data_IF_015659394894
#
_entry.id   IF_015659394894
#
_cell.length_a   1.000
_cell.length_b   1.000
_cell.length_c   1.000
_cell.angle_alpha   90.00
_cell.angle_beta   90.00
_cell.angle_gamma   90.00
#
_symmetry.space_group_name_H-M   'P 1'
#
loop_
_entity.id
_entity.type
_entity.pdbx_description
1 polymer ?
#
# COMPACT_ATOMS: atom_id res chain seq x y z
N UNK A 1 10.94 4.74 6.92
CA UNK A 1 10.68 4.32 6.03
C UNK A 1 11.83 3.36 5.08
N UNK A 2 11.03 2.19 4.97
CA UNK A 2 11.82 0.78 4.82
C UNK A 2 12.86 1.25 3.58
N UNK A 3 12.27 1.92 2.43
CA UNK A 3 13.33 2.21 1.59
C UNK A 3 14.79 3.01 2.24
N UNK A 4 14.26 4.22 2.80
CA UNK A 4 15.76 4.88 3.00
C UNK A 4 16.24 4.18 4.21
N UNK A 5 15.76 3.35 5.19
CA UNK A 5 16.36 2.60 5.82
C UNK A 5 17.48 1.72 5.29
N UNK A 6 16.61 0.80 4.02
CA UNK A 6 17.48 0.00 3.45
C UNK A 6 18.77 0.45 2.30
N UNK A 7 18.90 2.01 2.30
CA UNK A 7 19.73 2.42 1.92
C UNK A 7 21.11 2.66 2.78
N UNK A 8 20.87 2.81 3.94
CA UNK A 8 21.92 3.75 5.02
C UNK A 8 21.96 2.18 6.10
N UNK A 9 21.31 1.14 6.23
CA UNK A 9 21.62 0.88 7.66
C UNK A 9 22.51 -0.12 7.39
N UNK A 10 23.45 0.04 8.67
CA UNK A 10 25.05 -0.54 8.88
C UNK A 10 25.18 -1.97 9.06
N UNK A 11 23.66 -2.69 8.98
CA UNK A 11 23.11 -4.53 9.26
C UNK A 11 23.49 -5.07 8.52
N UNK A 12 23.12 -4.62 6.81
CA UNK A 12 23.07 -5.09 5.88
C UNK A 12 23.94 -6.04 5.15
N UNK A 13 23.63 -7.23 4.39
CA UNK A 13 24.28 -7.51 3.51
C UNK A 13 24.70 -7.05 2.17
N UNK A 14 26.04 -7.29 1.70
CA UNK A 14 26.63 -7.13 0.68
C UNK A 14 25.66 -6.51 -0.61
N UNK A 15 24.64 -7.46 -0.52
CA UNK A 15 23.57 -7.52 -1.67
C UNK A 15 22.34 -8.50 -0.69
N UNK A 16 21.02 -8.19 -0.76
CA UNK A 16 19.86 -8.12 0.28
C UNK A 16 18.47 -7.84 -0.85
N UNK A 17 17.92 -8.85 -0.62
CA UNK A 17 16.59 -8.98 -0.77
C UNK A 17 15.43 -8.90 0.27
N UNK A 18 14.94 -7.59 -0.11
CA UNK A 18 13.90 -7.12 1.35
C UNK A 18 12.55 -7.14 0.29
N UNK A 19 11.68 -7.53 0.80
CA UNK A 19 10.25 -6.83 0.75
C UNK A 19 9.64 -5.83 1.04
N UNK A 20 9.28 -4.91 0.83
CA UNK A 20 9.01 -3.30 1.08
C UNK A 20 7.30 -3.34 0.90
N UNK A 21 6.07 -3.51 1.81
CA UNK A 21 4.96 -3.52 1.55
C UNK A 21 4.17 -3.93 2.76
N UNK A 22 2.93 -3.65 2.58
CA UNK A 22 1.84 -4.06 4.16
C UNK A 22 1.44 -5.76 4.25
N UNK A 23 1.80 -6.06 5.31
CA UNK A 23 1.99 -7.48 5.95
C UNK A 23 0.07 -8.25 5.81
N UNK A 24 -0.60 -6.64 5.80
CA UNK A 24 -1.57 -7.51 5.94
C UNK A 24 -2.48 -7.42 4.57
N UNK A 25 -3.27 -8.00 3.92
CA UNK A 25 -4.17 -8.23 2.84
C UNK A 25 -5.30 -7.31 3.33
N UNK A 26 -5.71 -5.97 2.19
CA UNK A 26 -7.03 -4.78 2.06
C UNK A 26 -7.89 -5.68 1.52
N UNK A 27 -9.00 -5.74 1.82
CA UNK A 27 -10.21 -6.23 0.75
C UNK A 27 -10.57 -4.76 -0.12
N UNK A 28 -10.55 -5.42 -1.64
CA UNK A 28 -10.51 -5.13 -2.84
C UNK A 28 -12.06 -3.68 -2.72
N UNK A 29 -13.18 -4.18 -1.92
CA UNK A 29 -14.07 -3.57 -1.45
C UNK A 29 -14.09 -2.64 -0.87
N UNK A 30 -13.49 -2.70 0.44
CA UNK A 30 -12.84 -1.72 1.33
C UNK A 30 -12.10 -0.49 0.78
N UNK A 31 -11.27 -1.05 -0.10
CA UNK A 31 -10.12 0.22 -0.85
C UNK A 31 -11.35 0.87 -1.36
N UNK A 32 -12.43 0.46 -2.62
CA UNK A 32 -13.57 1.05 -2.95
C UNK A 32 -13.87 1.86 -2.47
N UNK A 33 -14.24 1.61 -1.19
CA UNK A 33 -15.15 2.46 -0.42
C UNK A 33 -14.30 3.28 0.73
N UNK A 34 -13.25 3.93 0.54
CA UNK A 34 -12.29 4.28 1.48
C UNK A 34 -12.04 5.32 -0.14
N UNK A 35 -11.35 5.01 -1.11
CA UNK A 35 -11.46 5.98 -2.29
C UNK A 35 -12.83 6.67 -2.68
N UNK A 36 -13.72 6.38 -2.59
CA UNK A 36 -15.29 6.76 -2.96
C UNK A 36 -15.41 7.87 -2.34
N UNK A 37 -14.96 6.86 -0.52
CA UNK A 37 -15.29 8.18 0.06
C UNK A 37 -14.31 9.69 -0.27
N UNK A 38 -12.86 9.36 -0.26
CA UNK A 38 -11.90 10.41 -0.48
C UNK A 38 -12.52 10.99 -1.37
N UNK A 39 -12.90 10.53 -2.82
CA UNK A 39 -13.23 11.39 -4.19
C UNK A 39 -15.35 12.08 -3.82
N UNK A 40 -15.64 11.78 -2.86
CA UNK A 40 -16.82 12.44 -2.41
C UNK A 40 -17.94 11.71 -3.81
N UNK A 41 -17.83 10.59 -4.27
CA UNK A 41 -18.48 10.06 -5.32
C UNK A 41 -18.72 8.68 -4.86
N UNK A 42 -20.42 8.37 -5.32
CA UNK A 42 -20.65 7.16 -5.07
C UNK A 42 -20.30 6.12 -6.48
N UNK A 43 -19.43 4.68 -6.10
CA UNK A 43 -19.38 4.19 -7.39
C UNK A 43 -19.97 3.34 -7.79
N UNK A 44 -19.98 3.57 -9.01
CA UNK A 44 -20.41 2.53 -10.02
C UNK A 44 -19.97 1.29 -10.41
N UNK A 45 -20.43 -0.02 -9.61
CA UNK A 45 -19.88 -1.03 -9.25
C UNK A 45 -20.89 -2.24 -10.65
N UNK A 46 -19.78 -2.87 -11.56
CA UNK A 46 -19.98 -4.38 -11.95
C UNK A 46 -19.22 -5.22 -11.50
N UNK A 47 -20.16 -5.82 -10.60
CA UNK A 47 -19.42 -7.47 -10.29
C UNK A 47 -19.43 -8.29 -10.91
N UNK A 48 -17.84 -8.35 -11.40
CA UNK A 48 -17.51 -9.42 -12.20
C UNK A 48 -16.92 -11.00 -11.63
N UNK A 49 -16.60 -11.97 -12.01
CA UNK A 49 -15.75 -13.17 -11.36
C UNK A 49 -14.65 -12.69 -11.40
N UNK A 50 -13.77 -13.66 -10.45
CA UNK A 50 -12.50 -13.84 -10.23
C UNK A 50 -11.67 -13.60 -11.74
N UNK A 51 -10.59 -12.82 -12.13
CA UNK A 51 -9.96 -13.10 -12.92
C UNK A 51 -8.84 -14.01 -13.03
N UNK A 52 -8.97 -14.69 -14.56
CA UNK A 52 -7.84 -15.58 -14.58
C UNK A 52 -6.41 -14.40 -14.33
N UNK A 53 -5.71 -15.31 -13.31
CA UNK A 53 -4.66 -14.55 -12.71
C UNK A 53 -4.82 -13.65 -11.19
N UNK A 54 -5.89 -13.53 -11.02
CA UNK A 54 -6.56 -12.83 -9.61
C UNK A 54 -5.67 -14.02 -8.05
N UNK A 55 -5.25 -13.89 -7.42
CA UNK A 55 -4.89 -14.42 -6.17
C UNK A 55 -5.82 -13.74 -4.92
N UNK A 56 -6.44 -14.76 -4.27
CA UNK A 56 -7.72 -14.48 -3.28
C UNK A 56 -7.00 -13.20 -2.28
N UNK A 57 -5.86 -13.65 -1.82
CA UNK A 57 -5.16 -12.72 -0.67
C UNK A 57 -3.63 -12.94 -1.23
N UNK A 58 -2.74 -11.57 -1.33
CA UNK A 58 -1.33 -11.52 -1.08
C UNK A 58 -1.30 -10.36 -0.08
N UNK A 59 0.19 -10.33 0.53
CA UNK A 59 0.68 -9.66 0.98
C UNK A 59 2.58 -9.72 1.42
N UNK A 60 2.88 -8.93 1.64
CA UNK A 60 4.39 -8.75 1.45
C UNK A 60 4.59 -9.58 2.73
N UNK A 61 5.63 -10.63 2.99
CA UNK A 61 6.84 -11.12 3.76
C UNK A 61 7.69 -10.00 4.03
N UNK A 62 7.17 -9.42 5.14
CA UNK A 62 7.84 -8.38 6.15
C UNK A 62 9.01 -9.10 7.18
N UNK A 63 9.00 -10.44 7.21
CA UNK A 63 9.82 -10.32 8.76
C UNK A 63 11.51 -10.33 8.55
N UNK A 64 11.87 -10.61 7.26
CA UNK A 64 13.84 -10.18 7.38
C UNK A 64 13.63 -8.39 7.51
N UNK A 65 12.80 -8.04 6.76
CA UNK A 65 12.75 -6.33 6.87
C UNK A 65 12.60 -5.42 8.20
N UNK A 66 11.53 -6.39 9.12
CA UNK A 66 11.65 -6.06 10.60
C UNK A 66 12.68 -5.93 11.43
N UNK A 67 12.82 -7.70 11.14
CA UNK A 67 14.20 -8.09 11.90
C UNK A 67 15.63 -7.56 11.86
N UNK A 68 15.92 -6.88 10.48
CA UNK A 68 16.40 -6.35 9.99
C UNK A 68 16.92 -4.73 10.12
N UNK A 69 15.70 -4.04 9.91
CA UNK A 69 15.82 -2.84 9.65
C UNK A 69 14.54 -1.74 10.77
N UNK A 70 13.96 -3.02 11.58
CA UNK A 70 13.00 -2.50 12.20
C UNK A 70 11.73 -1.78 11.82
N UNK A 71 11.74 -2.25 10.65
CA UNK A 71 10.07 -1.66 9.49
C UNK A 71 9.02 -2.27 9.93
N UNK A 72 8.23 -1.45 9.97
CA UNK A 72 6.85 -2.07 9.89
C UNK A 72 5.95 -0.99 9.33
N UNK A 73 5.02 -1.41 8.04
CA UNK A 73 4.04 -0.30 7.93
C UNK A 73 3.43 0.07 8.51
N UNK A 74 2.82 1.71 8.77
CA UNK A 74 2.08 2.11 9.72
C UNK A 74 1.23 3.14 8.65
N UNK A 75 0.96 3.28 8.13
CA UNK A 75 0.08 4.31 7.04
C UNK A 75 -0.73 3.11 6.70
N UNK A 76 -1.71 3.43 7.46
CA UNK A 76 -3.29 2.63 6.88
C UNK A 76 -4.05 3.04 5.60
N UNK A 77 -4.76 2.55 5.15
CA UNK A 77 -5.39 3.17 3.51
C UNK A 77 -6.26 3.89 4.00
N UNK A 78 -7.12 3.83 4.90
CA UNK A 78 -7.96 5.19 4.91
C UNK A 78 -7.32 6.31 5.24
N UNK A 79 -5.82 6.11 5.73
CA UNK A 79 -4.85 7.44 6.12
C UNK A 79 -4.06 7.78 4.68
N UNK A 80 -3.56 6.91 4.23
CA UNK A 80 -3.18 6.73 2.59
C UNK A 80 -3.71 7.34 1.38
N UNK A 81 -4.77 6.64 1.40
CA UNK A 81 -5.70 6.63 0.17
C UNK A 81 -6.10 8.78 0.44
N UNK A 82 -6.74 8.79 1.41
CA UNK A 82 -7.31 10.31 1.20
C UNK A 82 -6.55 11.34 0.81
N UNK A 83 -4.52 11.09 1.72
CA UNK A 83 -3.53 11.27 1.34
C UNK A 83 -3.36 11.84 0.04
N UNK A 84 -3.12 10.84 -0.92
CA UNK A 84 -2.82 10.22 -2.02
C UNK A 84 -3.95 11.00 -2.60
N UNK A 85 -5.01 11.63 -3.27
CA UNK A 85 -6.22 11.51 -3.75
C UNK A 85 -5.95 13.38 -3.35
N UNK A 86 -5.81 13.98 -1.91
CA UNK A 86 -5.31 14.90 -1.59
C UNK A 86 -3.90 15.93 -2.96
N UNK A 87 -3.22 14.68 -2.44
CA UNK A 87 -1.82 15.24 -3.20
C UNK A 87 -2.20 14.82 -4.96
N UNK A 88 -2.92 14.51 -5.77
CA UNK A 88 -3.07 13.75 -6.95
C UNK A 88 -3.65 15.08 -7.63
N UNK A 89 -4.73 15.45 -6.71
CA UNK A 89 -5.39 17.16 -7.11
C UNK A 89 -4.43 17.95 -6.85
N UNK A 90 -4.05 18.38 -6.17
CA UNK A 90 -3.08 19.51 -6.06
C UNK A 90 -1.89 19.32 -6.88
N UNK A 91 -1.53 18.22 -7.34
CA UNK A 91 -0.04 17.88 -8.50
C UNK A 91 -0.89 18.04 -10.50
N UNK A 92 -2.37 17.51 -10.47
CA UNK A 92 -2.92 17.82 -11.66
C UNK A 92 -3.45 19.45 -11.42
N UNK A 93 -4.02 20.43 -10.37
CA UNK A 93 -4.64 21.51 -10.18
C UNK A 93 -6.03 21.16 -10.48
N UNK A 94 -6.40 20.11 -9.80
CA UNK A 94 -8.00 19.40 -10.34
C UNK A 94 -8.90 20.03 -8.40
N UNK A 95 -9.62 20.50 -8.18
CA UNK A 95 -10.32 20.70 -7.13
C UNK A 95 -11.86 19.69 -7.21
#
# INVERSE_FOLDING_TARGET
SGVVSSLFAPNLDRCEVLNIGNHRSEELLHLIEVLAGALGVEPKMTMLPMQPGDVPATCADIERIRAKLGFEPTTTIETGVPRFVQWYRAYHRIT
#
